data_IF_989216528838
#
_entry.id   IF_989216528838
#
_cell.length_a   1.000
_cell.length_b   1.000
_cell.length_c   1.000
_cell.angle_alpha   90.00
_cell.angle_beta   90.00
_cell.angle_gamma   90.00
#
_symmetry.space_group_name_H-M   'P 1'
#
loop_
_entity.id
_entity.type
_entity.pdbx_description
1 polymer ?
#
# COMPACT_ATOMS: atom_id res chain seq x y z
N UNK A 1 -17.17 -3.65 -0.82
CA UNK A 1 -15.92 -3.35 -1.15
C UNK A 1 -14.72 -3.78 0.09
N UNK A 2 -13.82 -4.88 -0.72
CA UNK A 2 -13.22 -5.78 0.37
C UNK A 2 -11.45 -4.70 0.06
N UNK A 3 -11.26 -5.21 1.34
CA UNK A 3 -9.67 -4.14 1.36
C UNK A 3 -8.84 -5.11 1.94
N UNK A 4 -7.15 -5.63 0.88
CA UNK A 4 -6.36 -6.33 1.38
C UNK A 4 -5.46 -5.88 2.68
N UNK A 5 -5.18 -4.54 2.43
CA UNK A 5 -4.12 -4.02 3.32
C UNK A 5 -4.26 -2.25 3.86
N UNK A 6 -3.66 -1.89 4.81
CA UNK A 6 -3.93 -0.87 5.50
C UNK A 6 -3.42 0.80 3.91
N UNK A 7 -2.49 0.47 3.59
CA UNK A 7 -2.48 1.24 2.25
C UNK A 7 -3.81 1.64 1.39
N UNK A 8 -3.87 0.28 1.18
CA UNK A 8 -5.41 -0.02 0.32
C UNK A 8 -6.90 1.07 1.08
N UNK A 9 -6.94 0.68 2.59
CA UNK A 9 -7.90 1.33 3.40
C UNK A 9 -7.93 2.92 3.24
N UNK A 10 -6.90 3.65 3.15
CA UNK A 10 -6.50 5.11 3.06
C UNK A 10 -6.56 5.75 2.35
N UNK A 11 -6.21 4.74 0.72
CA UNK A 11 -6.38 5.03 -0.42
C UNK A 11 -8.01 4.99 -0.61
N UNK A 12 -8.51 4.60 -0.12
CA UNK A 12 -10.18 4.17 -0.47
C UNK A 12 -10.57 4.90 0.77
N UNK A 13 -10.15 5.69 1.20
CA UNK A 13 -10.99 7.02 1.85
C UNK A 13 -11.15 8.17 1.73
N UNK A 14 -10.19 8.25 0.65
CA UNK A 14 -9.85 9.20 -0.77
C UNK A 14 -10.85 9.20 -1.50
N UNK A 15 -11.17 8.33 -1.94
CA UNK A 15 -12.34 7.92 -3.09
C UNK A 15 -13.60 7.80 -3.22
N UNK A 16 -13.87 7.50 -1.74
CA UNK A 16 -15.76 6.49 -1.51
C UNK A 16 -16.17 7.88 -1.37
N UNK A 17 -15.90 9.41 -1.08
CA UNK A 17 -16.84 9.95 -0.77
C UNK A 17 -16.71 11.22 -2.46
N UNK A 18 -16.65 10.70 -3.05
CA UNK A 18 -16.61 11.35 -4.58
C UNK A 18 -17.53 9.72 -4.95
N UNK A 19 -17.47 8.91 -5.08
CA UNK A 19 -18.50 7.78 -5.43
C UNK A 19 -19.37 7.75 -4.94
N UNK A 20 -19.97 7.85 -3.44
CA UNK A 20 -21.32 7.73 -3.02
C UNK A 20 -21.88 9.39 -3.18
N UNK A 21 -21.25 10.34 -3.25
CA UNK A 21 -21.81 11.50 -4.21
C UNK A 21 -22.01 11.32 -5.85
N UNK A 22 -21.37 10.84 -6.81
CA UNK A 22 -21.80 10.30 -8.09
C UNK A 22 -22.71 9.42 -7.90
N UNK A 23 -22.88 8.56 -7.09
CA UNK A 23 -23.99 7.00 -7.51
C UNK A 23 -25.01 7.44 -5.82
N UNK A 24 -25.68 8.10 -5.63
CA UNK A 24 -26.40 8.49 -4.21
C UNK A 24 -27.35 7.24 -4.10
N UNK A 25 -27.45 6.40 -5.04
CA UNK A 25 -28.57 5.72 -5.46
C UNK A 25 -28.02 4.18 -4.62
N UNK A 26 -26.19 4.21 -4.61
CA UNK A 26 -25.40 2.71 -4.07
C UNK A 26 -25.24 2.95 -3.06
N UNK A 27 -25.80 1.76 -2.57
CA UNK A 27 -25.11 1.65 -0.85
C UNK A 27 -23.57 1.07 -0.69
N UNK A 28 -22.88 1.31 0.14
CA UNK A 28 -21.45 1.19 0.21
C UNK A 28 -21.31 0.62 1.43
N UNK A 29 -20.77 -0.75 1.24
CA UNK A 29 -20.42 -1.64 2.79
C UNK A 29 -18.43 -1.69 2.35
N UNK A 30 -17.51 -1.29 3.52
CA UNK A 30 -16.21 -1.45 3.63
C UNK A 30 -16.10 -2.90 4.16
N UNK A 31 -15.47 -3.78 3.75
CA UNK A 31 -15.16 -5.10 4.08
C UNK A 31 -14.09 -5.81 4.79
N UNK A 32 -13.30 -5.41 6.03
CA UNK A 32 -11.92 -5.96 6.13
C UNK A 32 -11.44 -7.10 6.46
N UNK A 33 -12.85 -8.01 6.56
CA UNK A 33 -12.36 -9.16 7.36
C UNK A 33 -11.88 -10.43 6.18
N UNK A 34 -12.15 -9.80 4.83
CA UNK A 34 -11.23 -10.26 3.68
C UNK A 34 -9.79 -9.98 3.77
N UNK A 35 -9.20 -9.46 4.60
CA UNK A 35 -7.90 -8.85 4.60
C UNK A 35 -6.54 -9.57 3.57
N UNK A 36 -6.75 -11.44 4.00
CA UNK A 36 -5.80 -12.32 2.88
C UNK A 36 -6.62 -13.16 2.35
N UNK A 37 -8.07 -12.97 2.21
CA UNK A 37 -8.63 -13.99 1.27
C UNK A 37 -9.60 -13.12 0.42
N UNK A 38 -9.03 -12.46 0.10
CA UNK A 38 -9.93 -10.98 -0.74
C UNK A 38 -10.60 -11.61 -2.13
N UNK A 39 -9.91 -12.56 -2.58
CA UNK A 39 -10.29 -13.25 -3.72
C UNK A 39 -11.30 -14.40 -3.70
N UNK A 40 -11.55 -15.09 -2.49
CA UNK A 40 -12.40 -16.04 -1.89
C UNK A 40 -13.43 -15.34 -2.09
N UNK A 41 -13.43 -13.81 -1.42
CA UNK A 41 -14.50 -13.01 -1.07
C UNK A 41 -15.24 -12.65 -2.10
N UNK A 42 -14.53 -12.54 -3.27
CA UNK A 42 -14.98 -11.99 -4.41
C UNK A 42 -15.71 -13.77 -5.32
N UNK A 43 -14.92 -14.52 -5.16
CA UNK A 43 -15.47 -15.86 -5.97
C UNK A 43 -16.72 -16.18 -5.26
N UNK A 44 -16.90 -16.14 -3.96
CA UNK A 44 -18.02 -16.23 -2.86
C UNK A 44 -19.01 -15.17 -3.49
N UNK A 45 -19.13 -14.51 -3.77
CA UNK A 45 -19.81 -12.84 -3.63
C UNK A 45 -20.17 -12.10 -2.48
N UNK A 46 -19.12 -12.61 -1.64
CA UNK A 46 -19.35 -11.78 -0.32
C UNK A 46 -18.63 -10.22 -0.46
N UNK A 47 -18.12 -10.38 -1.47
CA UNK A 47 -18.00 -8.67 -2.14
C UNK A 47 -17.89 -8.15 -3.44
N UNK A 48 -17.70 -7.09 -4.14
CA UNK A 48 -18.54 -6.94 -5.26
C UNK A 48 -16.90 -6.77 -6.26
N UNK A 49 -15.61 -5.93 -5.31
CA UNK A 49 -14.37 -5.67 -5.84
C UNK A 49 -13.43 -5.35 -4.67
N UNK A 50 -12.46 -5.88 -5.23
CA UNK A 50 -11.17 -5.74 -3.85
C UNK A 50 -10.61 -4.87 -4.43
N UNK A 51 -9.60 -3.85 -3.24
CA UNK A 51 -8.54 -2.95 -3.75
C UNK A 51 -7.19 -3.91 -2.88
N UNK A 52 -6.20 -4.17 -3.94
CA UNK A 52 -5.42 -5.09 -3.51
C UNK A 52 -4.07 -4.42 -4.07
N UNK A 53 -2.69 -5.02 -3.75
CA UNK A 53 -1.23 -4.46 -4.23
C UNK A 53 -1.21 -6.01 -4.96
N UNK A 54 -1.97 -6.84 -4.71
CA UNK A 54 -1.28 -8.28 -4.95
C UNK A 54 -1.99 -8.21 -6.47
N UNK A 55 -1.12 -8.89 -7.64
CA UNK A 55 -1.76 -9.71 -8.77
C UNK A 55 -1.52 -10.97 -8.69
N UNK A 56 -2.95 -11.48 -8.29
CA UNK A 56 -3.00 -13.35 -8.87
C UNK A 56 -3.57 -13.51 -9.82
N UNK A 57 -3.19 -14.68 -10.93
CA UNK A 57 -3.89 -14.96 -12.03
C UNK A 57 -4.59 -16.17 -11.78
N UNK A 58 -6.33 -15.59 -11.41
CA UNK A 58 -7.44 -16.03 -11.32
C UNK A 58 -8.73 -16.49 -12.15
N UNK A 59 -8.55 -17.55 -12.73
CA UNK A 59 -9.83 -17.77 -13.98
C UNK A 59 -10.92 -16.87 -13.47
N UNK A 60 -11.63 -16.16 -14.31
CA UNK A 60 -13.16 -15.10 -14.04
C UNK A 60 -12.59 -14.04 -13.12
N UNK A 61 -11.55 -13.87 -12.58
CA UNK A 61 -11.08 -12.69 -12.46
C UNK A 61 -10.53 -11.33 -13.18
N UNK A 62 -10.51 -10.76 -13.13
CA UNK A 62 -9.63 -9.21 -14.01
C UNK A 62 -9.38 -8.10 -12.91
N UNK A 63 -8.49 -7.41 -13.50
CA UNK A 63 -7.49 -6.68 -12.60
C UNK A 63 -7.51 -5.31 -13.60
N UNK A 64 -8.18 -4.18 -12.80
CA UNK A 64 -7.54 -2.94 -13.24
C UNK A 64 -6.64 -2.29 -12.25
N UNK A 65 -5.71 -1.32 -13.38
CA UNK A 65 -4.64 -0.86 -12.69
C UNK A 65 -5.45 0.65 -11.85
N UNK A 66 -5.33 0.71 -10.99
CA UNK A 66 -6.20 2.20 -10.34
C UNK A 66 -5.02 3.26 -10.47
N UNK A 67 -3.70 3.07 -9.70
CA UNK A 67 -2.47 3.50 -9.90
C UNK A 67 -0.97 2.91 -9.67
N UNK A 68 -0.16 3.68 -10.10
CA UNK A 68 1.15 3.03 -9.92
C UNK A 68 1.88 3.89 -8.47
N UNK A 69 2.44 3.71 -7.69
CA UNK A 69 3.26 4.35 -6.53
C UNK A 69 4.83 3.92 -5.89
N UNK A 70 5.58 5.26 -5.62
CA UNK A 70 6.89 4.05 -5.16
C UNK A 70 6.86 4.13 -3.61
N UNK A 71 7.34 3.21 -2.97
CA UNK A 71 7.83 2.80 -1.35
C UNK A 71 9.08 3.70 -1.52
N UNK A 72 8.50 3.89 0.28
CA UNK A 72 9.87 4.79 0.70
C UNK A 72 10.07 4.25 1.89
N UNK A 73 11.53 4.40 1.85
CA UNK A 73 11.73 4.36 3.05
C UNK A 73 11.30 6.01 4.52
N UNK A 74 11.04 5.57 5.57
CA UNK A 74 11.30 6.59 6.94
C UNK A 74 12.23 6.38 7.85
N UNK A 75 13.01 7.23 7.83
CA UNK A 75 14.08 7.17 9.31
C UNK A 75 13.69 8.62 10.09
N UNK A 76 13.67 8.38 11.52
CA UNK A 76 13.85 9.91 12.18
C UNK A 76 14.90 10.70 11.17
N UNK A 77 14.78 11.88 11.62
CA UNK A 77 15.13 13.41 10.93
C UNK A 77 16.53 13.40 11.39
N UNK A 78 17.13 13.09 12.11
CA UNK A 78 18.86 13.09 13.05
C UNK A 78 19.12 11.19 12.91
N UNK A 79 18.73 10.18 11.87
CA UNK A 79 18.99 9.01 11.47
C UNK A 79 20.35 9.38 10.94
N UNK A 80 20.85 8.92 10.83
CA UNK A 80 22.65 8.66 10.08
C UNK A 80 22.43 8.59 8.48
N UNK A 81 21.52 7.62 8.22
CA UNK A 81 20.49 7.96 6.77
C UNK A 81 20.05 9.03 6.15
N UNK A 82 19.28 9.48 7.18
CA UNK A 82 18.53 10.72 7.16
C UNK A 82 18.98 11.55 5.48
N UNK A 83 20.42 11.79 5.06
CA UNK A 83 20.60 12.46 4.01
C UNK A 83 21.21 11.60 3.27
N UNK A 84 21.35 10.55 2.70
CA UNK A 84 21.60 9.58 2.14
C UNK A 84 20.66 9.64 0.42
N UNK A 85 20.50 9.81 -0.32
CA UNK A 85 19.95 9.98 -1.74
C UNK A 85 18.56 8.83 -2.06
N UNK A 86 19.10 7.86 -1.97
CA UNK A 86 18.82 6.92 -2.25
C UNK A 86 19.52 5.13 -1.24
N UNK A 87 18.40 4.51 -0.73
CA UNK A 87 18.76 3.33 0.60
C UNK A 87 19.54 2.05 -0.04
N UNK A 88 20.82 1.31 0.31
CA UNK A 88 21.12 0.12 -0.61
C UNK A 88 20.89 -1.11 0.62
N UNK A 89 20.79 -2.06 -0.26
CA UNK A 89 20.37 -3.19 0.88
C UNK A 89 21.69 -3.52 2.06
N UNK A 90 22.62 -3.31 1.60
CA UNK A 90 23.37 -3.53 2.72
C UNK A 90 23.44 -2.80 4.09
N UNK A 91 22.91 -0.98 3.93
CA UNK A 91 22.21 -0.19 4.69
C UNK A 91 21.20 -0.86 5.39
N UNK A 92 20.08 -1.35 4.64
CA UNK A 92 19.12 -1.76 5.30
C UNK A 92 19.31 -3.07 5.94
N UNK A 93 19.92 -3.47 5.82
CA UNK A 93 20.24 -4.98 6.41
C UNK A 93 20.92 -4.62 8.10
N UNK A 94 20.92 -3.57 8.00
CA UNK A 94 21.63 -3.24 9.47
C UNK A 94 20.22 -2.94 10.34
N UNK A 95 19.51 -2.77 9.82
CA UNK A 95 18.35 -2.06 10.54
C UNK A 95 17.57 -3.13 11.42
N UNK A 96 16.80 -2.14 11.97
CA UNK A 96 15.23 -3.05 12.28
C UNK A 96 14.48 -2.79 11.41
N UNK A 97 13.84 -3.39 10.96
CA UNK A 97 12.46 -3.64 9.83
C UNK A 97 11.32 -3.16 10.80
N UNK A 98 10.60 -2.24 10.82
CA UNK A 98 9.47 -2.04 11.29
C UNK A 98 8.24 -2.66 10.04
N UNK A 99 7.50 -3.59 10.01
CA UNK A 99 6.27 -3.52 9.36
C UNK A 99 5.24 -3.75 9.57
N UNK A 100 4.08 -4.35 9.23
CA UNK A 100 2.66 -4.59 9.17
C UNK A 100 2.70 -6.01 9.33
N UNK A 101 1.75 -6.97 10.16
CA UNK A 101 1.96 -8.22 10.53
C UNK A 101 1.24 -8.84 9.27
N UNK A 102 1.83 -8.83 7.89
CA UNK A 102 1.76 -10.03 7.51
C UNK A 102 2.78 -11.08 6.71
N UNK A 103 2.48 -11.63 5.60
CA UNK A 103 3.70 -12.57 5.79
C UNK A 103 4.66 -12.17 5.29
N UNK A 104 6.04 -12.75 5.28
CA UNK A 104 7.51 -12.35 4.66
C UNK A 104 6.95 -12.11 3.29
N UNK A 105 6.52 -12.99 2.60
CA UNK A 105 6.18 -12.81 1.20
C UNK A 105 5.95 -11.62 0.41
N UNK A 106 4.94 -11.47 1.38
CA UNK A 106 4.03 -9.70 0.94
C UNK A 106 4.58 -8.62 1.10
N UNK A 107 6.16 -8.39 1.90
CA UNK A 107 6.74 -7.47 1.85
C UNK A 107 7.78 -7.35 0.68
N UNK A 108 7.59 -6.44 0.21
CA UNK A 108 8.00 -5.79 -1.18
C UNK A 108 9.26 -5.76 -1.45
N UNK A 109 9.68 -4.91 -0.22
CA UNK A 109 10.90 -4.44 0.34
C UNK A 109 12.01 -5.74 0.74
N UNK A 110 11.54 -6.63 1.18
CA UNK A 110 12.24 -7.69 1.31
C UNK A 110 12.58 -8.69 -0.09
N UNK A 111 11.13 -9.22 -0.71
CA UNK A 111 11.08 -9.86 -1.64
C UNK A 111 12.00 -8.81 -3.12
N UNK A 112 11.73 -7.85 -2.93
CA UNK A 112 12.57 -7.19 -4.22
C UNK A 112 13.79 -6.57 -3.91
N UNK A 113 14.15 -5.89 -2.56
CA UNK A 113 14.98 -5.53 -2.54
C UNK A 113 16.40 -6.17 -1.37
N UNK A 114 16.34 -7.01 -0.64
CA UNK A 114 17.00 -7.57 0.26
C UNK A 114 17.15 -8.70 -0.52
N UNK A 115 16.18 -9.65 -0.35
CA UNK A 115 16.29 -10.90 -0.83
C UNK A 115 17.16 -11.31 -2.34
N UNK A 116 16.97 -10.24 -3.22
CA UNK A 116 17.89 -10.73 -4.55
C UNK A 116 19.36 -10.66 -4.22
N UNK A 117 19.84 -9.27 -2.82
CA UNK A 117 21.60 -9.31 -2.62
C UNK A 117 21.79 -10.35 -1.65
N UNK A 118 20.79 -11.48 -1.03
CA UNK A 118 20.85 -12.68 -0.03
C UNK A 118 21.26 -11.81 0.82
N UNK A 119 20.47 -10.58 1.72
CA UNK A 119 20.59 -9.94 2.42
C UNK A 119 19.07 -10.29 3.61
N UNK A 120 18.88 -9.92 4.70
CA UNK A 120 17.82 -9.66 5.63
C UNK A 120 17.96 -8.45 6.46
N UNK A 121 16.65 -7.66 6.90
CA UNK A 121 17.19 -7.08 7.92
C UNK A 121 17.51 -7.25 9.43
N UNK A 122 18.65 -6.97 10.42
CA UNK A 122 18.81 -7.28 11.54
C UNK A 122 17.57 -8.11 12.14
N UNK A 123 16.90 -6.66 12.15
CA UNK A 123 15.35 -7.55 12.83
C UNK A 123 14.44 -7.45 12.25
N UNK A 124 13.31 -8.31 12.28
CA UNK A 124 11.67 -7.77 12.00
C UNK A 124 11.35 -7.62 12.99
N UNK A 125 10.19 -6.67 12.91
CA UNK A 125 9.04 -6.40 13.96
C UNK A 125 7.90 -6.03 13.45
N UNK A 126 6.94 -6.65 13.81
CA UNK A 126 5.41 -6.50 13.10
C UNK A 126 4.77 -5.56 14.33
N UNK A 127 4.04 -4.91 13.46
CA UNK A 127 3.61 -2.99 14.23
C UNK A 127 2.07 -3.73 13.69
N UNK A 128 1.12 -3.36 14.48
CA UNK A 128 -0.33 -3.73 13.68
C UNK A 128 -0.82 -1.97 13.52
N UNK A 129 -0.64 -0.76 14.18
CA UNK A 129 -0.59 0.10 14.33
C UNK A 129 0.01 1.39 13.61
N UNK A 130 -0.26 1.80 12.23
CA UNK A 130 0.83 2.81 11.61
C UNK A 130 0.97 3.82 12.34
N UNK A 131 0.27 4.63 13.33
CA UNK A 131 0.49 5.53 13.98
C UNK A 131 1.61 5.39 14.75
N UNK A 132 1.33 3.68 15.41
CA UNK A 132 2.78 2.99 16.42
C UNK A 132 4.29 3.18 15.71
N UNK A 133 3.67 2.89 14.66
CA UNK A 133 4.82 2.32 13.89
C UNK A 133 5.89 3.25 13.36
N UNK A 134 5.43 5.03 13.23
CA UNK A 134 5.63 6.15 12.62
C UNK A 134 6.29 6.86 14.04
N UNK A 135 5.69 6.71 15.35
CA UNK A 135 6.63 7.16 16.29
C UNK A 135 7.53 6.63 16.92
N UNK A 136 7.69 5.05 17.12
CA UNK A 136 8.79 4.13 16.75
C UNK A 136 9.93 4.51 15.90
N UNK A 137 9.70 4.81 14.71
CA UNK A 137 10.75 5.28 14.02
C UNK A 137 10.98 6.50 14.11
N UNK A 138 10.39 7.74 14.82
CA UNK A 138 10.88 9.03 15.27
C UNK A 138 11.82 8.56 16.50
N UNK A 139 11.39 7.41 16.95
CA UNK A 139 12.41 7.09 18.20
C UNK A 139 13.53 6.40 18.09
N UNK A 140 13.78 6.15 16.58
CA UNK A 140 14.75 5.48 16.65
C UNK A 140 14.69 4.12 17.00
N UNK A 141 13.83 3.74 16.70
CA UNK A 141 13.41 2.12 17.28
C UNK A 141 13.37 1.13 16.41
N UNK A 142 13.29 1.43 14.67
CA UNK A 142 14.36 0.68 13.39
C UNK A 142 13.49 1.70 12.71
N UNK A 143 12.97 1.69 11.24
CA UNK A 143 12.92 2.05 10.03
C UNK A 143 11.86 1.53 9.68
N UNK A 144 10.74 1.74 8.42
CA UNK A 144 9.47 1.46 8.20
C UNK A 144 9.45 2.09 6.75
N UNK A 145 8.74 0.75 6.02
CA UNK A 145 8.49 1.16 4.78
C UNK A 145 7.01 1.42 4.22
N UNK A 146 6.65 2.31 3.82
CA UNK A 146 5.29 2.97 3.34
C UNK A 146 5.18 3.65 1.39
N UNK A 147 4.09 3.70 0.81
CA UNK A 147 3.77 4.20 0.03
C UNK A 147 3.96 5.33 0.06
N UNK A 148 4.77 6.30 -0.83
CA UNK A 148 4.95 7.81 -0.43
C UNK A 148 4.08 8.68 -0.64
N UNK A 149 2.67 8.79 -1.72
CA UNK A 149 2.15 9.10 -0.80
C UNK A 149 1.34 9.30 0.21
N UNK A 150 1.25 7.78 1.55
CA UNK A 150 1.08 7.48 2.59
C UNK A 150 1.81 8.41 3.70
N UNK A 151 3.01 7.88 3.21
CA UNK A 151 4.45 9.07 3.84
C UNK A 151 3.66 10.15 4.21
N UNK A 152 3.63 10.94 2.97
CA UNK A 152 3.12 12.46 2.94
C UNK A 152 2.00 12.78 3.51
N UNK A 153 0.98 12.13 3.40
CA UNK A 153 -0.24 12.40 4.07
C UNK A 153 0.15 11.87 6.44
N UNK A 154 1.01 11.31 6.11
CA UNK A 154 0.94 10.97 7.62
C UNK A 154 2.23 11.24 8.63
N UNK A 155 3.06 12.16 7.62
CA UNK A 155 4.52 12.78 8.65
C UNK A 155 4.11 13.81 9.14
N UNK A 156 3.36 14.75 9.03
CA UNK A 156 2.91 15.78 9.21
C UNK A 156 4.27 16.17 10.73
N UNK A 157 3.41 15.00 11.97
CA UNK A 157 3.46 15.61 12.82
C UNK A 157 5.07 14.68 13.76
N UNK A 158 5.81 13.78 12.85
CA UNK A 158 7.04 12.70 13.40
C UNK A 158 8.31 13.62 12.64
N UNK A 159 8.66 14.29 11.98
CA UNK A 159 9.77 14.89 11.51
C UNK A 159 10.79 14.16 10.75
N UNK A 160 9.61 12.75 10.15
CA UNK A 160 10.22 11.80 9.68
C UNK A 160 11.16 12.44 8.18
N UNK A 161 12.49 11.55 7.78
CA UNK A 161 12.66 11.81 6.30
C UNK A 161 12.54 10.29 5.35
N UNK A 162 11.60 11.05 4.27
CA UNK A 162 11.83 9.49 3.00
C UNK A 162 13.20 9.74 2.47
N UNK A 163 13.37 8.55 2.42
CA UNK A 163 14.99 8.12 1.82
C UNK A 163 13.91 6.73 0.51
N UNK A 164 14.72 6.98 -0.91
CA UNK A 164 14.51 6.39 -2.14
C UNK A 164 14.88 4.91 -1.70
N UNK A 165 14.52 3.73 -2.32
CA UNK A 165 14.66 2.60 -2.01
C UNK A 165 16.11 2.15 -3.63
N UNK A 166 17.07 2.18 -3.13
CA UNK A 166 17.78 1.90 -4.18
C UNK A 166 17.50 2.99 -5.49
N UNK A 167 18.82 3.03 -6.27
CA UNK A 167 18.85 4.23 -7.20
C UNK A 167 17.83 4.03 -7.63
N UNK A 168 17.07 2.91 -8.15
CA UNK A 168 16.24 2.88 -9.56
C UNK A 168 14.40 3.24 -9.10
N UNK A 169 14.41 3.39 -7.24
CA UNK A 169 13.08 3.35 -6.34
C UNK A 169 12.26 1.87 -6.56
N UNK A 170 12.01 1.58 -6.17
CA UNK A 170 10.96 0.40 -6.04
C UNK A 170 9.46 0.89 -5.84
N UNK A 171 9.03 0.20 -7.00
CA UNK A 171 7.20 0.75 -7.41
C UNK A 171 6.60 -0.39 -7.13
N UNK A 172 5.70 0.22 -6.96
CA UNK A 172 4.25 -0.93 -7.12
C UNK A 172 3.23 -0.40 -7.81
N UNK A 173 2.06 -1.13 -7.52
CA UNK A 173 0.51 -1.29 -7.93
C UNK A 173 -0.46 -1.23 -7.45
N UNK A 174 -1.59 -0.51 -7.45
CA UNK A 174 -2.54 -0.57 -6.70
C UNK A 174 -3.60 -1.06 -8.09
N UNK A 175 -4.54 -1.93 -7.17
CA UNK A 175 -5.18 -2.70 -8.41
C UNK A 175 -6.73 -3.25 -7.82
N UNK A 176 -7.77 -2.34 -8.43
CA UNK A 176 -9.38 -3.00 -8.43
C UNK A 176 -9.25 -4.21 -9.31
N UNK A 177 -9.67 -5.38 -8.09
CA UNK A 177 -10.17 -6.53 -8.73
C UNK A 177 -11.17 -6.94 -8.53
N UNK A 178 -11.58 -7.69 -9.40
CA UNK A 178 -13.18 -8.13 -9.53
C UNK A 178 -13.74 -9.04 -10.47
N UNK A 179 -14.83 -9.38 -10.42
CA UNK A 179 -15.53 -10.64 -11.38
C UNK A 179 -15.63 -10.41 -12.62
N UNK A 180 -15.21 -10.66 -13.86
CA UNK A 180 -15.31 -10.74 -15.04
C UNK A 180 -16.08 -10.36 -15.74
N UNK A 181 -17.49 -11.01 -15.77
CA UNK A 181 -18.92 -10.36 -16.09
C UNK A 181 -19.27 -8.60 -15.73
N UNK A 182 -18.65 -8.68 -14.75
CA UNK A 182 -18.95 -7.40 -13.80
C UNK A 182 -18.49 -6.21 -13.93
N UNK A 183 -17.61 -6.24 -14.93
CA UNK A 183 -16.72 -4.96 -14.97
C UNK A 183 -17.25 -3.94 -15.68
N UNK A 184 -18.82 -4.10 -16.99
CA UNK A 184 -19.26 -3.62 -17.23
C UNK A 184 -20.95 -2.95 -16.34
N UNK A 185 -20.72 -3.36 -15.22
CA UNK A 185 -21.89 -2.88 -14.30
C UNK A 185 -21.55 -0.87 -13.73
N UNK A 186 -22.60 -0.58 -14.05
CA UNK A 186 -22.66 1.25 -14.25
C UNK A 186 -21.50 1.88 -12.88
N UNK A 187 -22.13 1.25 -11.88
CA UNK A 187 -21.58 1.79 -10.56
C UNK A 187 -19.72 0.89 -10.60
N UNK A 188 -19.23 0.26 -10.92
CA UNK A 188 -17.82 -0.44 -10.92
C UNK A 188 -17.20 0.09 -11.97
N UNK A 189 -17.45 0.66 -13.26
CA UNK A 189 -17.00 1.45 -14.01
C UNK A 189 -16.74 3.08 -13.65
N UNK A 190 -18.19 3.59 -12.57
CA UNK A 190 -17.69 4.68 -12.58
C UNK A 190 -16.64 4.57 -11.17
N UNK A 191 -16.73 3.79 -10.60
CA UNK A 191 -15.50 3.80 -8.93
C UNK A 191 -14.46 3.55 -9.68
N UNK A 192 -14.06 2.80 -10.91
CA UNK A 192 -12.71 2.67 -11.63
C UNK A 192 -12.47 4.69 -12.31
N UNK A 193 -13.29 5.11 -12.61
CA UNK A 193 -12.75 5.93 -13.63
C UNK A 193 -12.61 7.25 -11.95
N UNK A 194 -13.06 7.05 -11.20
CA UNK A 194 -13.15 8.17 -10.07
C UNK A 194 -11.78 7.29 -9.54
N UNK A 195 -11.56 6.21 -9.24
CA UNK A 195 -10.27 5.90 -8.61
C UNK A 195 -8.96 6.12 -9.64
N UNK A 196 -8.89 5.89 -10.98
CA UNK A 196 -7.92 6.58 -11.93
C UNK A 196 -8.00 7.98 -11.97
N UNK A 197 -9.06 8.74 -11.41
CA UNK A 197 -9.02 10.17 -11.56
C UNK A 197 -7.70 10.64 -10.49
N UNK A 198 -8.47 10.23 -9.52
CA UNK A 198 -7.54 10.50 -8.10
C UNK A 198 -5.98 10.29 -8.02
N UNK A 199 -5.61 9.28 -8.66
CA UNK A 199 -3.99 9.08 -9.10
C UNK A 199 -3.81 9.72 -9.83
N UNK A 200 -4.14 10.59 -10.57
CA UNK A 200 -3.30 11.46 -11.63
C UNK A 200 -3.82 12.59 -10.98
N UNK A 201 -4.10 13.05 -10.13
CA UNK A 201 -4.10 13.98 -9.35
C UNK A 201 -3.14 14.29 -8.15
N UNK A 202 -2.30 12.75 -7.93
CA UNK A 202 -1.93 12.77 -6.82
C UNK A 202 -0.55 12.73 -7.06
N UNK A 203 -0.01 12.56 -8.53
CA UNK A 203 1.23 12.24 -9.74
C UNK A 203 1.70 14.09 -9.39
N UNK A 204 0.70 14.93 -8.67
CA UNK A 204 1.16 16.05 -9.09
C UNK A 204 1.67 17.23 -7.83
N UNK A 205 2.53 16.52 -7.04
CA UNK A 205 3.02 17.08 -5.86
C UNK A 205 4.00 16.64 -5.44
#
# INVERSE_FOLDING_TARGET
IGVECYPCFEWLTGVIGQFMLAMPDIDVDIVQKFQFTGLEGLLNHHIDVLITPDFVKKEKIIYETLTEYQLVILVSGDHPMAEVDHLTPEQLAKETLLTFPVSIERLDILTYFLTPSHLKPEKLKQIESLEIMLQMTALKRGVCVLPEWLADLKNKDHKLRKIRIGKKGLFQKLFLAMREPEKTIPYIEKFIAIGKEKANNTKGY
#
